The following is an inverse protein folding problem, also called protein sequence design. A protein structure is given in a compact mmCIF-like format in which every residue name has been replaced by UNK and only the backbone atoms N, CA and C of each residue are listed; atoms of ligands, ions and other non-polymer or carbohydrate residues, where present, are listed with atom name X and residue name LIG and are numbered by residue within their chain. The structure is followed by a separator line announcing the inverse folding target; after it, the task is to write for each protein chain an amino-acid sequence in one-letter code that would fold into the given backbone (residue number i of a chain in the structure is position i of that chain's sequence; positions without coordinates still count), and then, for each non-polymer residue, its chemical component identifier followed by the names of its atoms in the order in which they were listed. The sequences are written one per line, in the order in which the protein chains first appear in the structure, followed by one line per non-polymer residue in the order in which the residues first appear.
data_IF_349177980867
#
_entry.id   IF_349177980867
#
_cell.length_a   1.000
_cell.length_b   1.000
_cell.length_c   1.000
_cell.angle_alpha   90.00
_cell.angle_beta   90.00
_cell.angle_gamma   90.00
#
_symmetry.space_group_name_H-M   'P 1'
#
loop_
_entity.id
_entity.type
_entity.pdbx_description
1 polymer ?
#
# COMPACT_ATOMS: atom_id res chain seq x y z
N UNK A 1 12.59 -16.30 -12.45
CA UNK A 1 11.60 -15.40 -11.90
C UNK A 1 10.59 -15.52 -12.72
N UNK A 2 9.71 -16.52 -13.14
CA UNK A 2 8.26 -16.48 -13.76
C UNK A 2 7.36 -15.49 -13.28
N UNK A 3 7.27 -14.30 -13.82
CA UNK A 3 6.08 -13.59 -13.93
C UNK A 3 5.14 -13.91 -14.26
N UNK A 4 3.81 -14.34 -13.86
CA UNK A 4 2.72 -14.58 -13.85
C UNK A 4 2.24 -13.85 -14.57
N UNK A 5 1.47 -13.70 -16.05
CA UNK A 5 0.88 -12.77 -16.52
C UNK A 5 -0.15 -12.08 -15.82
N UNK A 6 -0.11 -10.78 -15.73
CA UNK A 6 -1.14 -9.84 -14.98
C UNK A 6 -2.22 -9.44 -16.13
N UNK A 7 -3.21 -9.24 -15.12
CA UNK A 7 -4.24 -8.75 -16.15
C UNK A 7 -4.14 -7.58 -16.59
N UNK A 8 -4.56 -6.98 -18.14
CA UNK A 8 -4.02 -5.69 -18.76
C UNK A 8 -4.15 -4.52 -17.97
N UNK A 9 -5.31 -4.64 -17.15
CA UNK A 9 -5.70 -3.36 -16.55
C UNK A 9 -4.58 -3.05 -15.45
N UNK A 10 -3.63 -4.03 -15.09
CA UNK A 10 -2.65 -4.00 -13.91
C UNK A 10 -1.52 -3.37 -14.92
N UNK A 11 -1.43 -3.92 -16.10
CA UNK A 11 0.06 -3.86 -17.17
C UNK A 11 0.08 -2.59 -17.44
N UNK A 12 -1.38 -1.84 -17.48
CA UNK A 12 -1.54 -0.22 -17.94
C UNK A 12 -1.22 0.42 -17.03
N UNK A 13 -1.64 0.03 -15.78
CA UNK A 13 -1.75 0.52 -14.47
C UNK A 13 0.27 1.22 -13.87
N UNK A 14 0.70 -0.11 -14.14
CA UNK A 14 2.28 -0.21 -14.11
C UNK A 14 3.25 0.21 -14.93
N UNK A 15 2.81 0.28 -16.52
CA UNK A 15 3.25 1.24 -17.26
C UNK A 15 2.81 2.77 -16.93
N UNK A 16 2.04 3.12 -16.39
CA UNK A 16 1.86 4.57 -16.19
C UNK A 16 2.17 4.96 -15.10
N UNK A 17 2.48 4.52 -14.28
CA UNK A 17 3.65 4.18 -13.35
C UNK A 17 4.84 4.93 -13.64
N UNK A 18 5.61 3.67 -14.40
CA UNK A 18 7.08 3.83 -14.30
C UNK A 18 7.13 4.89 -15.43
N UNK A 19 6.29 5.47 -16.36
CA UNK A 19 6.39 6.57 -17.39
C UNK A 19 6.48 7.74 -16.29
N UNK A 20 5.46 8.11 -15.43
CA UNK A 20 5.27 9.40 -14.35
C UNK A 20 6.98 8.77 -13.36
N UNK A 21 6.79 7.68 -12.68
CA UNK A 21 8.43 8.05 -12.04
C UNK A 21 10.35 7.56 -13.08
N UNK A 22 9.90 7.54 -14.53
CA UNK A 22 11.24 7.74 -14.93
C UNK A 22 11.01 9.24 -15.60
N UNK A 23 10.06 10.07 -15.99
CA UNK A 23 9.70 11.91 -15.89
C UNK A 23 10.14 12.43 -14.38
N UNK A 24 9.82 11.80 -13.92
CA UNK A 24 10.47 12.68 -12.14
C UNK A 24 11.86 12.27 -12.09
N UNK A 25 12.36 11.21 -12.27
CA UNK A 25 13.88 10.96 -12.39
C UNK A 25 14.56 11.77 -13.33
N UNK A 26 14.42 11.93 -14.44
CA UNK A 26 14.75 12.83 -15.62
C UNK A 26 14.87 13.84 -15.13
N UNK A 27 13.82 14.79 -14.06
CA UNK A 27 13.62 16.35 -14.29
C UNK A 27 14.20 16.15 -12.63
N UNK A 28 14.99 15.35 -11.85
CA UNK A 28 15.96 15.43 -10.93
C UNK A 28 15.09 15.91 -9.73
N UNK A 29 14.13 15.47 -9.58
CA UNK A 29 12.67 15.32 -8.89
C UNK A 29 13.51 14.35 -7.28
N UNK A 30 12.93 15.14 -6.13
CA UNK A 30 13.34 14.50 -5.03
C UNK A 30 11.97 13.67 -4.47
N UNK A 31 12.13 12.44 -4.58
CA UNK A 31 10.87 11.01 -4.84
C UNK A 31 11.58 10.41 -3.49
N UNK A 32 10.85 9.99 -2.36
CA UNK A 32 10.31 9.52 -1.41
C UNK A 32 9.06 8.58 -1.59
N UNK A 33 9.48 7.29 -0.40
CA UNK A 33 8.49 6.00 -1.02
C UNK A 33 8.34 5.53 0.83
N UNK A 34 6.63 5.90 0.81
CA UNK A 34 5.94 5.75 1.87
C UNK A 34 5.88 4.67 2.38
N UNK A 35 5.60 4.09 3.22
CA UNK A 35 5.10 2.89 3.64
C UNK A 35 4.33 2.62 5.27
N UNK A 36 3.41 1.90 5.66
CA UNK A 36 3.52 1.28 7.39
C UNK A 36 4.05 0.11 7.72
N UNK A 37 4.65 0.03 8.62
CA UNK A 37 4.80 -1.37 8.90
C UNK A 37 4.58 -1.76 10.59
N UNK A 38 4.44 -2.79 11.40
CA UNK A 38 4.21 -2.92 12.60
C UNK A 38 5.07 -3.81 13.21
N UNK A 39 5.56 -3.62 14.62
CA UNK A 39 6.78 -4.79 15.34
C UNK A 39 5.72 -4.90 16.71
N UNK A 40 6.22 -6.34 16.98
CA UNK A 40 5.54 -6.68 18.27
C UNK A 40 6.47 -7.13 19.60
N UNK A 41 6.02 -6.66 20.70
CA UNK A 41 7.02 -6.74 21.77
C UNK A 41 7.32 -8.51 22.01
N UNK A 42 6.82 -9.25 20.98
CA UNK A 42 7.17 -10.68 21.37
C UNK A 42 8.15 -10.64 20.14
N UNK A 43 8.77 -9.68 19.35
CA UNK A 43 9.30 -10.16 18.29
C UNK A 43 10.80 -10.69 17.98
N UNK A 44 10.71 -12.30 18.22
CA UNK A 44 12.30 -12.96 18.50
C UNK A 44 12.76 -13.47 17.21
N UNK A 45 14.03 -13.81 16.81
CA UNK A 45 14.77 -15.13 16.13
C UNK A 45 14.20 -16.18 16.42
N UNK A 46 13.74 -16.81 15.22
CA UNK A 46 12.88 -18.36 15.25
C UNK A 46 13.76 -18.78 14.15
N UNK A 47 13.85 -20.07 14.80
CA UNK A 47 15.19 -20.60 13.71
C UNK A 47 14.01 -22.24 13.60
N UNK A 48 13.84 -22.68 12.31
CA UNK A 48 13.62 -23.99 12.08
C UNK A 48 13.85 -24.74 11.78
N UNK A 49 14.48 -26.22 12.25
CA UNK A 49 14.89 -27.24 11.63
C UNK A 49 13.73 -27.87 10.81
N UNK A 50 14.86 -28.53 9.74
CA UNK A 50 13.72 -29.42 8.86
C UNK A 50 14.73 -30.78 8.54
N UNK A 51 14.52 -31.64 9.09
CA UNK A 51 14.95 -33.01 8.93
C UNK A 51 14.85 -33.52 7.78
N UNK A 52 16.38 -34.11 6.74
CA UNK A 52 15.82 -35.18 5.39
C UNK A 52 14.59 -35.39 4.68
N UNK A 53 13.62 -35.58 6.39
CA UNK A 53 12.62 -36.57 5.56
C UNK A 53 11.27 -35.26 5.98
N UNK A 54 11.70 -34.23 6.05
CA UNK A 54 10.88 -33.27 5.75
C UNK A 54 10.02 -32.65 7.03
N UNK A 55 10.06 -33.20 7.79
CA UNK A 55 9.74 -32.95 9.57
C UNK A 55 10.35 -31.72 10.06
N UNK A 56 10.06 -30.98 9.91
CA UNK A 56 10.91 -29.55 10.88
C UNK A 56 10.27 -29.30 12.31
N UNK A 57 11.21 -28.97 13.21
CA UNK A 57 9.97 -28.06 14.96
C UNK A 57 10.94 -26.70 15.08
N UNK A 58 10.21 -26.11 15.60
CA UNK A 58 10.23 -24.89 15.56
C UNK A 58 11.05 -24.28 16.59
N UNK A 59 12.46 -23.79 16.56
CA UNK A 59 13.42 -24.09 17.90
C UNK A 59 13.53 -22.33 17.97
N UNK A 60 13.12 -21.73 19.60
CA UNK A 60 13.65 -20.69 19.96
C UNK A 60 15.35 -20.93 20.14
N UNK A 61 15.70 -19.53 19.11
CA UNK A 61 17.21 -20.09 18.87
C UNK A 61 18.47 -19.73 19.85
N UNK A 62 18.87 -21.00 20.22
CA UNK A 62 20.20 -20.96 20.58
C UNK A 62 21.56 -20.80 19.63
N UNK A 63 22.17 -20.03 19.22
CA UNK A 63 23.11 -20.11 18.48
C UNK A 63 23.69 -20.57 17.39
N UNK A 64 24.46 -20.38 16.03
CA UNK A 64 25.35 -20.83 15.28
C UNK A 64 24.81 -21.50 13.96
N UNK A 65 24.49 -21.23 13.05
CA UNK A 65 24.23 -21.77 11.55
C UNK A 65 24.44 -20.96 10.57
N UNK A 66 25.14 -21.33 9.53
CA UNK A 66 24.86 -20.61 8.22
C UNK A 66 23.63 -20.81 7.52
N UNK A 67 22.66 -20.13 7.19
CA UNK A 67 21.41 -20.67 6.25
C UNK A 67 21.88 -19.29 5.34
N UNK A 68 21.99 -19.63 3.73
CA UNK A 68 22.01 -18.89 2.53
C UNK A 68 20.33 -19.07 2.19
N UNK A 69 20.25 -18.04 1.70
CA UNK A 69 19.07 -17.21 0.72
C UNK A 69 18.00 -17.96 0.39
N UNK A 70 17.32 -18.28 1.33
CA UNK A 70 15.63 -18.18 0.89
C UNK A 70 14.37 -17.37 1.69
N UNK A 71 14.90 -16.38 2.18
CA UNK A 71 14.47 -15.71 3.71
C UNK A 71 13.41 -14.63 2.65
N UNK A 72 13.74 -13.92 1.77
CA UNK A 72 12.51 -13.14 1.52
C UNK A 72 10.86 -13.50 0.81
N UNK A 73 10.96 -14.63 0.16
CA UNK A 73 9.75 -15.10 0.08
C UNK A 73 8.53 -16.07 1.28
N UNK A 74 9.37 -16.84 1.97
CA UNK A 74 8.67 -17.24 3.30
C UNK A 74 8.04 -16.21 3.91
N UNK A 75 8.46 -14.49 4.58
CA UNK A 75 8.05 -13.87 5.71
C UNK A 75 7.31 -12.92 5.44
N UNK A 76 6.91 -13.27 4.26
CA UNK A 76 5.28 -12.66 3.85
C UNK A 76 4.08 -13.34 4.52
N UNK A 77 4.05 -14.86 4.44
CA UNK A 77 3.02 -15.57 3.86
C UNK A 77 3.19 -16.48 5.57
N UNK A 78 4.40 -16.41 6.41
CA UNK A 78 4.31 -17.16 7.68
C UNK A 78 3.91 -15.86 8.88
N UNK A 79 4.32 -14.87 8.73
CA UNK A 79 3.98 -13.59 10.16
C UNK A 79 2.42 -13.27 9.97
N UNK A 80 1.33 -13.75 9.34
CA UNK A 80 0.37 -13.46 9.11
C UNK A 80 -0.53 -13.76 10.61
N UNK A 81 0.45 -14.15 11.37
CA UNK A 81 -0.11 -15.10 12.58
C UNK A 81 -0.52 -13.36 13.42
N UNK A 82 -1.53 -12.95 13.67
CA UNK A 82 -2.12 -12.11 14.23
C UNK A 82 -2.30 -12.43 16.01
N UNK A 83 -0.82 -12.43 16.67
CA UNK A 83 -0.50 -12.79 18.02
C UNK A 83 -1.42 -11.26 18.61
N UNK A 84 -2.44 -11.84 19.97
CA UNK A 84 -2.87 -10.91 20.92
C UNK A 84 -1.90 -10.04 21.25
N UNK A 85 -1.93 -8.35 21.26
CA UNK A 85 -1.30 -7.69 22.26
C UNK A 85 -0.56 -6.21 21.44
N UNK A 86 0.14 -5.50 22.33
CA UNK A 86 0.25 -4.13 22.17
C UNK A 86 1.74 -4.18 20.92
N UNK A 87 1.22 -3.71 19.71
CA UNK A 87 2.02 -3.33 18.79
C UNK A 87 2.57 -1.87 18.98
N UNK A 88 3.84 -2.24 18.22
CA UNK A 88 4.48 -0.18 17.87
C UNK A 88 4.36 -0.56 15.90
N UNK A 89 3.51 0.52 15.91
CA UNK A 89 2.49 0.99 14.12
C UNK A 89 4.06 2.11 13.96
N UNK A 90 4.56 1.80 12.82
CA UNK A 90 5.79 2.58 12.38
C UNK A 90 5.05 3.24 10.97
N UNK A 91 5.26 4.15 10.39
CA UNK A 91 4.87 5.18 9.57
C UNK A 91 6.00 5.64 9.15
N UNK A 92 6.83 6.13 7.74
CA UNK A 92 7.68 6.87 7.79
C UNK A 92 8.01 6.96 5.91
N UNK A 93 8.98 7.76 5.26
CA UNK A 93 9.40 7.79 4.12
C UNK A 93 10.44 7.91 3.71
N UNK A 94 11.17 6.83 3.20
CA UNK A 94 12.77 7.09 2.66
C UNK A 94 12.67 7.21 1.14
N UNK A 95 14.29 8.00 1.32
CA UNK A 95 14.87 7.60 -0.58
C UNK A 95 16.11 7.70 -0.09
N UNK A 96 17.18 7.88 -1.17
CA UNK A 96 18.15 7.46 -1.41
C UNK A 96 19.39 7.89 -0.48
N UNK A 97 19.15 8.60 0.21
CA UNK A 97 19.49 9.18 1.62
C UNK A 97 19.57 8.73 2.79
N UNK A 98 18.16 7.54 3.02
CA UNK A 98 18.09 7.73 4.05
C UNK A 98 16.37 7.70 4.40
N UNK A 99 15.67 7.50 5.65
CA UNK A 99 14.97 7.70 6.34
C UNK A 99 14.33 9.33 6.49
N UNK A 100 13.55 9.86 6.02
CA UNK A 100 13.37 11.49 6.42
C UNK A 100 12.46 11.19 8.04
N UNK A 101 13.98 11.18 9.19
CA UNK A 101 13.79 11.09 10.71
C UNK A 101 12.37 12.21 11.17
N UNK A 102 12.22 13.03 10.42
CA UNK A 102 11.28 14.35 11.10
C UNK A 102 10.02 14.06 10.59
N UNK A 103 9.82 13.05 9.56
CA UNK A 103 8.44 12.61 9.17
C UNK A 103 7.85 11.52 10.12
N UNK A 104 8.91 10.93 11.02
CA UNK A 104 8.48 9.65 11.37
C UNK A 104 6.79 9.83 12.53
N UNK A 105 6.01 9.05 12.30
CA UNK A 105 4.78 8.73 12.51
C UNK A 105 4.79 7.37 13.84
N UNK A 106 5.54 7.31 15.06
CA UNK A 106 5.22 6.07 15.63
C UNK A 106 4.34 5.91 16.78
N UNK A 107 3.82 4.77 16.74
CA UNK A 107 3.09 4.88 17.73
C UNK A 107 2.46 3.73 18.22
N UNK A 108 1.94 3.40 19.42
CA UNK A 108 0.86 2.23 19.96
C UNK A 108 -0.42 1.71 19.42
N UNK A 109 -0.74 0.61 19.06
CA UNK A 109 -1.84 0.03 19.05
C UNK A 109 -2.34 -1.20 19.52
N UNK A 110 -3.85 -1.55 20.08
CA UNK A 110 -3.90 -2.81 20.12
C UNK A 110 -4.72 -3.42 19.11
N UNK A 111 -4.40 -4.69 18.69
CA UNK A 111 -5.10 -5.87 17.87
C UNK A 111 -5.26 -5.60 16.47
N UNK A 112 -6.28 -4.38 16.81
CA UNK A 112 -6.95 -3.60 15.18
C UNK A 112 -6.33 -2.41 14.46
N UNK A 113 -6.50 -2.61 13.41
CA UNK A 113 -5.58 -1.32 12.75
C UNK A 113 -6.34 -0.10 12.76
N UNK A 114 -4.86 0.82 13.37
CA UNK A 114 -4.51 2.11 13.74
C UNK A 114 -4.30 3.19 12.84
N UNK A 115 -4.48 3.05 11.64
CA UNK A 115 -4.38 3.77 10.51
C UNK A 115 -4.97 4.26 10.10
N UNK A 116 -5.47 5.22 10.67
CA UNK A 116 -7.41 6.06 9.71
C UNK A 116 -6.62 7.16 8.58
N UNK A 117 -7.51 7.28 7.87
CA UNK A 117 -8.09 8.46 7.15
C UNK A 117 -7.76 9.79 7.70
N UNK A 118 -8.25 10.29 8.36
CA UNK A 118 -8.07 11.50 9.21
C UNK A 118 -6.26 11.90 9.86
N UNK A 119 -6.18 10.38 10.41
CA UNK A 119 -4.67 10.47 11.04
C UNK A 119 -3.99 10.53 10.12
N UNK A 120 -3.83 10.03 8.61
CA UNK A 120 -2.96 9.77 7.61
C UNK A 120 -2.89 11.36 7.10
N UNK A 121 -3.93 11.77 6.62
CA UNK A 121 -4.32 12.96 5.64
C UNK A 121 -3.72 14.47 6.70
N UNK A 122 -3.75 14.30 8.39
CA UNK A 122 -2.58 14.81 8.73
C UNK A 122 -1.45 14.62 8.77
N UNK A 123 -1.36 13.68 9.31
CA UNK A 123 0.61 13.30 9.02
C UNK A 123 1.10 13.46 7.61
N UNK A 124 0.62 13.37 6.70
CA UNK A 124 1.23 13.79 4.96
C UNK A 124 0.96 15.35 4.97
N UNK A 125 0.24 16.02 5.78
CA UNK A 125 -0.08 17.36 5.30
C UNK A 125 1.08 17.62 6.31
N UNK A 126 1.57 17.27 7.63
CA UNK A 126 2.60 17.62 8.22
C UNK A 126 4.11 17.33 7.52
N UNK A 127 3.66 16.45 7.06
CA UNK A 127 5.10 15.49 6.26
C UNK A 127 5.86 16.80 5.45
N UNK A 128 4.48 17.39 4.15
CA UNK A 128 4.61 17.48 3.14
C UNK A 128 5.37 19.53 3.72
N UNK A 129 4.50 19.91 4.34
CA UNK A 129 4.96 21.09 4.91
C UNK A 129 6.27 20.54 5.22
N UNK A 130 6.99 20.03 6.33
CA UNK A 130 8.28 19.79 6.87
C UNK A 130 9.51 19.52 5.26
N UNK A 131 9.17 19.07 4.98
CA UNK A 131 9.79 18.44 3.12
C UNK A 131 9.89 20.10 2.16
N UNK A 132 8.99 21.05 2.43
CA UNK A 132 9.33 22.04 1.60
C UNK A 132 9.83 23.04 2.55
N UNK A 133 9.97 22.74 4.18
CA UNK A 133 10.96 23.32 4.68
C UNK A 133 12.42 23.43 4.99
N UNK A 134 12.78 21.77 4.63
CA UNK A 134 13.87 21.71 4.04
C UNK A 134 14.37 21.91 2.77
N UNK A 135 13.52 21.63 1.93
CA UNK A 135 13.78 21.17 0.62
C UNK A 135 13.50 22.65 -0.41
N UNK A 136 12.91 23.82 0.54
CA UNK A 136 12.18 25.12 -0.09
C UNK A 136 11.21 24.51 -1.26
N UNK A 137 10.93 25.54 -2.16
CA UNK A 137 9.98 25.69 -3.23
C UNK A 137 10.07 25.17 -4.41
N UNK A 138 11.57 25.36 -5.06
CA UNK A 138 12.46 25.35 -6.42
C UNK A 138 12.16 23.38 -6.96
N UNK A 139 12.68 22.44 -5.68
CA UNK A 139 12.62 21.20 -6.17
C UNK A 139 11.68 20.44 -6.74
N UNK A 140 10.84 19.72 -7.54
CA UNK A 140 9.34 19.17 -7.71
C UNK A 140 10.02 17.98 -6.57
N UNK A 141 9.05 17.34 -5.71
CA UNK A 141 8.93 16.35 -4.87
C UNK A 141 7.94 15.53 -4.95
N UNK A 142 8.00 14.21 -4.89
CA UNK A 142 7.32 13.46 -5.12
C UNK A 142 7.03 12.34 -3.73
N UNK A 143 5.83 11.89 -3.80
CA UNK A 143 5.92 11.04 -2.45
C UNK A 143 5.03 10.11 -3.23
N UNK A 144 5.49 8.74 -3.18
CA UNK A 144 5.13 7.29 -3.50
C UNK A 144 4.86 6.90 -2.82
N UNK A 145 3.29 6.17 -2.33
CA UNK A 145 2.08 5.38 -1.26
C UNK A 145 1.80 4.35 -2.05
N UNK A 146 1.11 3.35 -1.37
CA UNK A 146 0.89 2.67 -2.06
C UNK A 146 -0.91 2.68 -2.71
N UNK A 147 -1.94 1.33 -2.72
CA UNK A 147 -3.40 1.89 -2.69
C UNK A 147 -4.09 1.90 -1.12
N UNK A 148 -3.26 1.73 -0.19
CA UNK A 148 -4.64 1.48 1.16
C UNK A 148 -5.80 2.44 1.15
N UNK A 149 -6.98 1.65 1.42
CA UNK A 149 -8.24 2.47 1.53
C UNK A 149 -8.14 4.07 1.55
N UNK A 150 -7.80 4.10 3.05
CA UNK A 150 -7.84 5.21 3.82
C UNK A 150 -6.49 6.43 2.81
N UNK A 151 -5.35 5.77 1.86
CA UNK A 151 -4.85 7.02 1.18
C UNK A 151 -6.11 7.21 -0.48
N UNK A 152 -7.28 5.83 -0.51
CA UNK A 152 -7.96 6.52 -1.83
C UNK A 152 -9.25 7.20 -0.95
N UNK A 153 -9.34 7.94 0.08
CA UNK A 153 -10.52 8.43 0.48
C UNK A 153 -10.86 10.15 -0.58
N UNK A 154 -11.97 9.57 -1.31
CA UNK A 154 -12.36 10.69 -1.98
C UNK A 154 -13.03 11.84 -1.44
N UNK A 155 -12.77 13.30 -2.25
CA UNK A 155 -12.97 14.55 -1.81
C UNK A 155 -15.13 14.21 -1.94
N UNK A 156 -15.93 15.24 -1.04
CA UNK A 156 -17.02 15.08 -1.69
C UNK A 156 -17.73 15.67 -2.55
N UNK A 157 -16.76 16.01 -3.71
CA UNK A 157 -17.70 16.83 -4.85
C UNK A 157 -16.75 15.46 -6.12
N UNK A 158 -16.11 14.90 -5.73
CA UNK A 158 -15.31 13.97 -6.44
C UNK A 158 -16.36 12.18 -6.45
N UNK A 159 -16.62 12.12 -5.19
CA UNK A 159 -17.78 11.13 -5.00
C UNK A 159 -19.21 10.85 -5.76
N UNK A 160 -18.96 9.73 -6.06
CA UNK A 160 -20.36 9.20 -7.48
C UNK A 160 -20.82 8.19 -6.38
N UNK A 161 -22.13 8.21 -6.60
CA UNK A 161 -23.26 7.76 -5.65
C UNK A 161 -23.36 6.12 -5.96
N UNK A 162 -23.12 5.04 -5.09
CA UNK A 162 -23.37 3.71 -5.36
C UNK A 162 -24.47 3.18 -4.93
N UNK A 163 -24.43 1.81 -4.93
CA UNK A 163 -25.63 0.86 -5.24
C UNK A 163 -26.54 0.83 -3.55
N UNK A 164 -25.56 1.21 -2.79
CA UNK A 164 -26.47 1.26 -1.18
C UNK A 164 -27.03 2.89 -1.04
N UNK A 165 -26.44 3.96 -1.65
CA UNK A 165 -27.40 5.01 -1.99
C UNK A 165 -28.64 4.94 -2.18
N UNK A 166 -29.99 5.58 -1.52
CA UNK A 166 -31.15 5.60 -2.04
C UNK A 166 -31.71 6.23 -3.26
N UNK A 167 -32.93 5.93 -3.77
CA UNK A 167 -33.08 6.61 -5.35
C UNK A 167 -33.01 8.32 -5.01
N UNK A 168 -33.27 8.80 -3.90
CA UNK A 168 -33.91 10.28 -3.85
C UNK A 168 -32.26 10.97 -3.78
N UNK A 169 -31.44 10.36 -2.99
CA UNK A 169 -30.25 10.95 -2.64
C UNK A 169 -29.25 11.14 -4.17
N UNK A 170 -29.38 10.10 -4.85
CA UNK A 170 -28.91 9.75 -6.33
C UNK A 170 -29.45 11.13 -6.86
N UNK A 171 -30.87 11.09 -7.12
CA UNK A 171 -31.10 12.36 -7.56
C UNK A 171 -31.29 13.24 -7.15
N UNK A 172 -31.21 13.38 -5.87
CA UNK A 172 -29.93 14.79 -5.44
C UNK A 172 -28.81 15.16 -5.76
N UNK A 173 -28.08 14.13 -6.11
CA UNK A 173 -26.73 14.24 -6.44
C UNK A 173 -26.58 14.45 -8.12
N UNK A 174 -27.72 14.36 -9.13
CA UNK A 174 -27.89 14.52 -10.23
C UNK A 174 -27.86 16.44 -10.01
N UNK A 175 -29.18 16.56 -9.82
CA UNK A 175 -29.46 18.32 -9.65
C UNK A 175 -28.95 19.21 -9.10
N UNK A 176 -28.41 18.42 -8.30
CA UNK A 176 -27.00 19.45 -7.60
C UNK A 176 -25.68 19.68 -8.76
N UNK A 177 -25.35 18.63 -9.61
CA UNK A 177 -24.60 18.99 -11.05
C UNK A 177 -25.66 19.42 -12.35
N UNK A 178 -26.67 19.59 -12.01
CA UNK A 178 -27.73 20.19 -13.19
C UNK A 178 -27.40 19.08 -14.22
N UNK A 179 -27.29 18.22 -13.79
CA UNK A 179 -27.37 16.76 -14.92
C UNK A 179 -28.55 16.59 -15.19
N UNK A 180 -29.47 16.76 -15.85
CA UNK A 180 -30.99 15.85 -16.49
C UNK A 180 -31.29 14.71 -16.45
N UNK A 181 -32.81 14.13 -15.99
CA UNK A 181 -32.97 13.31 -16.04
C UNK A 181 -34.62 13.22 -16.13
N UNK A 182 -34.84 11.47 -16.86
CA UNK A 182 -36.36 11.56 -16.47
C UNK A 182 -36.88 11.37 -14.83
N UNK A 183 -37.67 11.39 -13.85
CA UNK A 183 -38.24 11.19 -13.09
C UNK A 183 -38.63 9.64 -12.81
N UNK A 184 -39.04 8.87 -13.72
CA UNK A 184 -40.00 7.95 -13.81
C UNK A 184 -38.48 6.50 -14.08
N UNK A 185 -37.60 6.95 -13.97
CA UNK A 185 -36.12 6.48 -14.20
C UNK A 185 -35.82 5.73 -12.77
N UNK A 186 -35.44 4.33 -12.66
CA UNK A 186 -35.45 3.34 -11.75
C UNK A 186 -34.22 3.98 -11.22
N UNK A 187 -33.47 3.10 -10.29
CA UNK A 187 -32.47 3.61 -9.34
C UNK A 187 -31.12 2.97 -10.19
N UNK A 188 -31.51 2.11 -10.81
CA UNK A 188 -30.87 1.37 -11.66
C UNK A 188 -29.64 2.54 -12.89
N UNK A 189 -30.83 3.25 -14.04
CA UNK A 189 -30.55 4.19 -14.54
C UNK A 189 -30.33 5.21 -14.03
N UNK A 190 -30.46 5.96 -12.94
CA UNK A 190 -29.89 7.02 -12.30
C UNK A 190 -28.64 6.30 -12.21
N UNK A 191 -28.19 5.63 -11.67
CA UNK A 191 -26.68 4.85 -11.36
C UNK A 191 -25.83 5.10 -12.63
N UNK A 192 -26.41 4.68 -13.85
CA UNK A 192 -25.65 4.26 -14.86
C UNK A 192 -25.85 5.95 -15.59
N UNK A 193 -26.28 6.75 -15.16
CA UNK A 193 -26.39 8.61 -15.72
C UNK A 193 -25.48 9.02 -14.81
N UNK A 194 -25.24 8.71 -13.03
CA UNK A 194 -24.32 9.02 -12.37
C UNK A 194 -22.64 8.60 -13.04
N UNK A 195 -22.59 7.41 -13.17
CA UNK A 195 -21.36 6.84 -13.58
C UNK A 195 -20.64 7.41 -14.79
N UNK A 196 -21.74 7.61 -15.80
CA UNK A 196 -21.58 8.47 -17.35
C UNK A 196 -21.04 9.79 -17.03
N UNK A 197 -21.26 10.61 -16.18
CA UNK A 197 -21.13 11.96 -15.62
C UNK A 197 -20.51 11.61 -14.62
N UNK A 198 -19.92 10.76 -13.70
CA UNK A 198 -18.93 10.86 -13.27
C UNK A 198 -17.49 11.81 -13.22
N UNK A 199 -17.25 12.58 -12.65
CA UNK A 199 -16.19 13.48 -12.20
C UNK A 199 -14.62 12.63 -11.81
N UNK A 200 -14.21 13.60 -12.38
CA UNK A 200 -12.06 13.13 -12.49
C UNK A 200 -12.37 12.81 -10.54
N UNK A 201 -12.28 11.34 -10.61
CA UNK A 201 -11.24 10.98 -8.99
C UNK A 201 -10.32 12.18 -8.60
N UNK A 202 -10.86 12.45 -7.20
CA UNK A 202 -9.88 13.50 -6.41
C UNK A 202 -9.92 13.03 -5.15
N UNK A 203 -8.41 12.58 -4.64
CA UNK A 203 -7.95 12.56 -3.04
C UNK A 203 -7.51 13.11 -2.27
N UNK A 204 -8.20 12.66 -1.15
CA UNK A 204 -8.14 13.74 0.07
C UNK A 204 -6.75 14.44 0.21
N UNK A 205 -5.76 13.26 0.06
CA UNK A 205 -4.60 13.00 0.76
C UNK A 205 -3.68 13.75 -0.37
N UNK A 206 -4.10 13.57 -1.80
CA UNK A 206 -3.68 14.38 -3.08
C UNK A 206 -3.55 15.94 -2.86
N UNK A 207 -5.08 16.22 -2.43
CA UNK A 207 -5.12 18.61 -2.41
C UNK A 207 -4.41 18.56 -1.20
N UNK A 208 -4.39 17.47 -0.23
CA UNK A 208 -3.39 18.05 1.14
C UNK A 208 -1.81 18.27 0.22
N UNK A 209 -1.47 17.18 -0.10
CA UNK A 209 0.30 17.59 -0.64
C UNK A 209 0.16 18.65 -1.37
N UNK A 210 -0.34 18.55 -2.51
CA UNK A 210 -0.67 19.39 -3.26
C UNK A 210 -0.52 21.30 -2.93
N UNK A 211 -1.34 21.61 -1.57
CA UNK A 211 -1.79 22.66 -1.21
C UNK A 211 0.28 23.23 -0.79
N UNK A 212 1.03 22.17 -0.80
CA UNK A 212 2.24 22.09 -0.43
C UNK A 212 3.37 22.11 -1.94
N UNK A 213 2.46 21.84 -3.00
CA UNK A 213 3.25 21.88 -4.38
C UNK A 213 3.78 20.10 -4.39
N UNK A 214 3.57 19.18 -3.26
CA UNK A 214 4.20 18.01 -3.31
C UNK A 214 3.53 16.99 -4.18
N UNK A 215 3.44 16.33 -5.08
CA UNK A 215 3.17 15.35 -5.69
C UNK A 215 2.74 13.68 -5.11
N UNK A 216 1.56 13.43 -5.44
CA UNK A 216 1.49 12.24 -5.24
C UNK A 216 1.67 10.73 -6.06
N UNK A 217 2.31 9.83 -5.89
CA UNK A 217 2.25 8.63 -6.80
C UNK A 217 1.95 7.86 -6.40
N UNK A 218 0.93 6.48 -6.72
CA UNK A 218 0.63 5.72 -6.29
C UNK A 218 1.68 4.70 -6.73
N UNK A 219 1.94 3.70 -6.39
CA UNK A 219 2.33 2.42 -6.77
C UNK A 219 1.22 1.53 -7.86
N UNK A 220 1.35 0.53 -8.74
CA UNK A 220 0.80 -0.08 -8.95
C UNK A 220 0.20 -0.86 -8.00
N UNK A 221 -1.38 -1.56 -8.21
CA UNK A 221 -2.11 -2.00 -7.38
C UNK A 221 -1.33 -3.48 -7.31
N UNK A 222 -1.19 -4.36 -6.48
CA UNK A 222 -0.50 -5.51 -5.79
C UNK A 222 1.23 -5.50 -6.18
N UNK A 223 1.44 -3.97 -6.29
CA UNK A 223 3.51 -4.31 -6.50
C UNK A 223 3.84 -3.86 -5.66
N UNK A 224 3.44 -4.20 -4.25
CA UNK A 224 4.63 -3.52 -2.98
C UNK A 224 6.12 -4.04 -3.06
N UNK A 225 6.38 -5.08 -4.25
CA UNK A 225 7.73 -5.43 -4.69
C UNK A 225 8.40 -4.22 -5.70
N UNK A 226 7.45 -3.01 -5.85
CA UNK A 226 8.13 -1.81 -6.32
C UNK A 226 8.47 -0.65 -5.37
N UNK A 227 8.40 -1.07 -4.11
CA UNK A 227 8.73 -0.10 -3.11
C UNK A 227 9.79 -0.22 -2.16
N UNK A 228 10.91 0.21 -2.24
CA UNK A 228 11.95 0.20 -1.84
C UNK A 228 11.93 -0.15 -0.30
N UNK A 229 10.95 0.65 0.56
CA UNK A 229 11.14 1.03 2.16
C UNK A 229 10.37 -0.37 2.91
N UNK A 230 10.09 -1.41 1.59
CA UNK A 230 9.94 -2.86 2.22
C UNK A 230 10.85 -3.75 2.81
N UNK A 231 12.37 -3.17 2.09
CA UNK A 231 13.62 -3.89 1.80
C UNK A 231 14.13 -3.04 3.58
N UNK A 232 13.99 -1.84 3.65
CA UNK A 232 14.21 -1.39 5.07
C UNK A 232 13.30 -1.95 6.37
N UNK A 233 12.13 -2.28 6.44
CA UNK A 233 11.00 -2.91 6.74
C UNK A 233 12.02 -4.40 7.46
N UNK A 234 12.25 -5.14 6.10
CA UNK A 234 12.37 -6.34 6.62
C UNK A 234 14.13 -6.38 7.29
N UNK A 235 14.81 -5.13 7.27
CA UNK A 235 16.24 -4.73 7.67
C UNK A 235 15.65 -4.96 9.25
N UNK A 236 14.69 -3.76 9.46
CA UNK A 236 14.40 -3.56 10.70
C UNK A 236 13.76 -4.52 11.62
N UNK A 237 12.83 -5.29 10.86
CA UNK A 237 12.52 -6.72 11.48
C UNK A 237 13.59 -7.39 12.39
N UNK A 238 14.53 -7.57 11.09
CA UNK A 238 15.82 -8.35 11.71
C UNK A 238 16.87 -7.84 12.67
N UNK A 239 17.12 -6.72 12.18
CA UNK A 239 17.59 -5.65 13.76
C UNK A 239 17.03 -6.15 15.46
N UNK A 240 15.71 -5.97 15.41
CA UNK A 240 14.49 -5.81 16.15
C UNK A 240 14.23 -7.17 16.92
N UNK A 241 14.27 -8.21 15.96
CA UNK A 241 14.62 -9.70 16.28
C UNK A 241 16.23 -10.30 16.84
N UNK A 242 17.44 -9.77 16.23
CA UNK A 242 18.17 -9.68 16.75
C UNK A 242 18.65 -9.43 18.27
N UNK A 243 18.35 -8.42 18.64
CA UNK A 243 18.49 -7.26 19.38
C UNK A 243 17.34 -7.20 20.71
N UNK A 244 16.20 -7.69 20.25
CA UNK A 244 15.24 -7.82 21.44
C UNK A 244 15.13 -8.10 22.48
N UNK A 245 16.14 -8.21 23.34
CA UNK A 245 16.51 -9.21 24.58
C UNK A 245 15.40 -9.07 25.96
N UNK A 246 14.86 -7.87 25.80
CA UNK A 246 13.97 -7.56 27.38
C UNK A 246 12.29 -7.75 26.96
N UNK A 247 11.71 -7.73 25.46
CA UNK A 247 10.59 -8.05 24.63
C UNK A 247 9.57 -6.95 25.58
N UNK A 248 10.21 -5.59 25.87
CA UNK A 248 9.03 -4.53 26.05
C UNK A 248 9.00 -3.42 24.86
N UNK A 249 7.70 -3.01 25.12
CA UNK A 249 7.33 -2.29 23.95
C UNK A 249 8.61 -0.91 23.60
N UNK A 250 9.04 -0.81 24.88
CA UNK A 250 9.53 0.80 24.78
C UNK A 250 10.81 0.50 24.38
N UNK A 251 11.66 -0.81 24.59
CA UNK A 251 13.05 -1.04 23.90
C UNK A 251 12.99 -1.43 22.33
N UNK A 252 11.72 -2.12 22.06
CA UNK A 252 11.10 -2.17 20.28
C UNK A 252 11.50 -1.09 19.98
N UNK A 253 10.79 0.15 20.24
CA UNK A 253 10.78 1.30 19.44
C UNK A 253 12.12 2.20 19.80
N UNK A 254 12.84 1.78 20.95
CA UNK A 254 14.12 2.21 20.98
C UNK A 254 15.19 2.04 20.14
N UNK A 255 14.48 0.52 19.56
CA UNK A 255 15.50 -0.29 18.64
C UNK A 255 15.36 -0.09 17.30
N UNK A 256 13.92 0.62 17.41
CA UNK A 256 13.33 1.16 15.83
C UNK A 256 14.09 2.90 15.50
N UNK A 257 13.96 3.20 16.86
CA UNK A 257 14.66 4.75 16.40
C UNK A 257 16.51 4.18 15.85
N UNK A 258 16.71 3.78 16.73
CA UNK A 258 18.45 3.70 16.49
C UNK A 258 18.51 2.52 15.29
N UNK A 259 17.63 2.04 14.50
CA UNK A 259 17.97 1.35 13.29
C UNK A 259 17.71 2.63 12.35
N UNK A 260 16.50 3.17 12.34
CA UNK A 260 16.06 4.14 11.24
C UNK A 260 16.96 5.25 11.53
N UNK A 261 17.74 5.68 12.19
CA UNK A 261 18.64 6.45 12.35
C UNK A 261 19.83 6.21 11.64
N UNK A 262 20.33 4.90 11.84
CA UNK A 262 21.65 3.76 11.12
C UNK A 262 21.28 3.78 9.94
N UNK A 263 20.32 3.94 9.42
CA UNK A 263 20.12 3.54 7.88
C UNK A 263 20.58 5.05 6.84
N UNK A 264 21.87 4.98 6.55
CA UNK A 264 22.76 5.62 5.74
C UNK A 264 22.31 5.73 4.44
N UNK A 265 22.95 7.00 3.28
CA UNK A 265 22.66 6.75 1.98
C UNK A 265 22.80 5.66 0.97
N UNK A 266 24.62 5.06 1.99
CA UNK A 266 24.99 3.96 1.04
C UNK A 266 23.89 2.71 1.20
N UNK A 267 23.30 2.26 2.47
CA UNK A 267 22.52 1.22 2.57
C UNK A 267 21.40 1.43 1.93
N UNK A 268 20.62 2.49 2.27
CA UNK A 268 19.19 2.94 1.53
C UNK A 268 19.57 2.72 -0.05
N UNK A 269 20.52 3.27 -0.91
CA UNK A 269 20.80 3.17 -2.51
C UNK A 269 20.79 1.63 -2.44
N UNK A 270 21.39 1.22 -1.66
CA UNK A 270 21.14 -0.57 -1.97
C UNK A 270 19.77 -1.06 -2.27
N UNK A 271 18.78 -0.50 -1.55
CA UNK A 271 17.85 -0.88 -1.70
C UNK A 271 16.62 -0.98 -2.94
N UNK A 272 17.10 0.77 -3.59
CA UNK A 272 16.54 1.30 -4.31
C UNK A 272 17.13 0.38 -5.81
N UNK A 273 18.57 0.48 -5.76
CA UNK A 273 19.48 -0.30 -6.81
C UNK A 273 18.57 -1.57 -6.90
N UNK A 274 18.27 -2.55 -5.86
CA UNK A 274 17.68 -3.84 -5.91
C UNK A 274 16.06 -3.86 -6.53
N UNK A 275 15.48 -2.62 -6.27
CA UNK A 275 14.05 -2.41 -6.77
C UNK A 275 14.40 -2.47 -8.41
N UNK A 276 15.32 -1.69 -8.54
CA UNK A 276 15.52 -1.07 -10.24
C UNK A 276 15.24 -2.23 -10.82
N UNK A 277 16.15 -3.36 -10.60
CA UNK A 277 16.24 -4.82 -11.02
C UNK A 277 15.00 -5.64 -11.14
N UNK A 278 13.78 -5.26 -10.16
CA UNK A 278 12.11 -5.83 -10.53
C UNK A 278 11.83 -4.48 -11.38
N UNK A 279 11.78 -3.20 -11.60
CA UNK A 279 11.52 -2.08 -12.32
C UNK A 279 11.97 -2.84 -13.90
N UNK A 280 13.12 -3.02 -14.10
CA UNK A 280 14.00 -3.56 -15.34
C UNK A 280 13.12 -5.41 -15.75
N UNK A 281 12.69 -6.08 -14.50
CA UNK A 281 12.02 -7.06 -15.12
C UNK A 281 10.57 -7.30 -15.59
N UNK A 282 9.84 -6.13 -14.82
CA UNK A 282 8.60 -5.95 -15.19
C UNK A 282 8.39 -5.24 -16.07
N UNK A 283 9.11 -3.95 -17.19
CA UNK A 283 9.00 -3.61 -18.10
C UNK A 283 9.81 -4.55 -19.05
N UNK A 284 10.64 -5.44 -19.20
CA UNK A 284 10.80 -6.66 -19.69
C UNK A 284 9.87 -7.42 -20.26
N UNK A 285 9.25 -7.92 -18.91
CA UNK A 285 7.79 -8.44 -19.43
C UNK A 285 6.85 -8.01 -20.10
N UNK A 286 6.85 -7.02 -19.39
CA UNK A 286 5.39 -5.94 -20.27
C UNK A 286 5.83 -5.98 -21.57
N UNK A 287 6.58 -5.70 -22.20
CA UNK A 287 6.95 -5.44 -23.47
C UNK A 287 6.95 -6.61 -24.17
N UNK A 288 7.41 -7.76 -23.65
CA UNK A 288 6.81 -9.02 -23.87
C UNK A 288 5.55 -8.97 -24.53
N UNK A 289 4.47 -9.19 -23.33
CA UNK A 289 3.00 -9.48 -23.83
C UNK A 289 2.70 -8.65 -24.84
N UNK A 290 2.93 -7.65 -24.81
CA UNK A 290 2.85 -6.61 -26.12
C UNK A 290 3.51 -6.75 -27.50
N UNK A 291 4.06 -7.37 -27.89
CA UNK A 291 5.36 -7.46 -29.02
C UNK A 291 5.10 -9.40 -29.22
N UNK A 292 4.57 -10.40 -28.60
CA UNK A 292 4.64 -11.52 -28.44
C UNK A 292 3.22 -12.29 -28.54
N UNK A 293 2.00 -11.71 -27.59
CA UNK A 293 1.20 -12.11 -27.15
C UNK A 293 0.01 -11.50 -27.68
N UNK A 294 -0.07 -10.18 -28.09
CA UNK A 294 -1.10 -9.14 -28.66
C UNK A 294 -1.40 -9.82 -30.27
N UNK A 295 0.07 -9.93 -30.76
CA UNK A 295 -0.79 -10.16 -32.21
C UNK A 295 -0.51 -11.69 -32.62
N UNK A 296 -0.76 -12.21 -31.83
CA UNK A 296 -1.28 -13.76 -32.02
C UNK A 296 -2.44 -14.20 -31.58
N UNK A 297 -3.24 -12.59 -30.90
CA UNK A 297 -4.55 -12.93 -30.96
C UNK A 297 -5.52 -12.74 -31.94
N UNK A 298 -5.35 -12.34 -33.17
CA UNK A 298 -6.31 -11.91 -34.28
C UNK A 298 -5.81 -13.15 -35.16
N UNK A 299 -6.89 -13.99 -34.94
CA UNK A 299 -7.51 -14.70 -36.08
C UNK A 299 -8.85 -15.33 -35.38
N UNK A 300 -9.07 -16.02 -34.43
CA UNK A 300 -10.58 -16.69 -34.11
C UNK A 300 -11.01 -16.54 -32.79
N UNK A 301 -11.59 -15.86 -31.89
CA UNK A 301 -12.69 -15.52 -30.90
C UNK A 301 -13.34 -14.60 -31.26
N UNK A 302 -14.42 -14.56 -31.64
CA UNK A 302 -15.53 -13.57 -31.24
C UNK A 302 -16.30 -14.14 -29.96
N UNK A 303 -15.69 -13.72 -28.89
CA UNK A 303 -16.23 -13.69 -27.60
C UNK A 303 -16.45 -12.62 -26.97
N UNK A 304 -17.69 -12.01 -27.00
CA UNK A 304 -18.64 -10.96 -26.67
C UNK A 304 -18.00 -10.33 -25.43
N UNK A 305 -17.40 -8.88 -25.53
CA UNK A 305 -16.62 -8.57 -24.07
C UNK A 305 -17.84 -7.62 -23.42
N UNK A 306 -17.79 -9.02 -22.47
CA UNK A 306 -19.01 -8.85 -21.15
C UNK A 306 -18.60 -7.84 -20.21
N UNK A 307 -18.37 -6.77 -19.91
CA UNK A 307 -17.96 -5.49 -19.11
C UNK A 307 -18.86 -5.80 -17.80
N UNK A 308 -18.82 -6.90 -17.27
CA UNK A 308 -19.00 -6.95 -15.90
C UNK A 308 -17.83 -5.82 -14.68
N UNK A 309 -19.06 -4.45 -14.57
CA UNK A 309 -18.43 -4.06 -13.43
C UNK A 309 -18.49 -4.35 -12.09
N UNK A 310 -17.82 -5.20 -11.96
CA UNK A 310 -17.86 -5.56 -10.33
C UNK A 310 -17.06 -5.15 -9.52
N UNK A 311 -16.57 -3.81 -9.28
CA UNK A 311 -15.89 -3.53 -7.93
C UNK A 311 -17.16 -3.34 -7.18
N UNK A 312 -17.98 -4.51 -6.60
CA UNK A 312 -18.79 -4.28 -5.48
C UNK A 312 -18.11 -5.26 -4.33
N UNK A 313 -17.12 -4.51 -3.61
CA UNK A 313 -16.52 -4.45 -2.65
C UNK A 313 -17.64 -4.71 -1.69
N UNK A 314 -18.57 -6.07 -1.24
CA UNK A 314 -18.82 -6.13 -0.13
C UNK A 314 -18.32 -6.05 1.54
N UNK A 315 -18.68 -5.17 1.99
CA UNK A 315 -18.15 -5.25 3.45
C UNK A 315 -18.41 -6.56 3.71
N UNK A 316 -17.58 -7.37 4.64
CA UNK A 316 -18.47 -8.11 5.55
C UNK A 316 -18.06 -7.49 6.76
N UNK A 317 -19.22 -6.94 7.20
CA UNK A 317 -19.47 -6.12 8.34
C UNK A 317 -19.85 -7.39 9.65
N UNK A 318 -18.78 -7.77 10.43
CA UNK A 318 -19.35 -8.96 11.22
C UNK A 318 -19.43 -8.47 12.62
N UNK A 319 -20.67 -7.81 12.77
CA UNK A 319 -21.03 -7.24 13.94
C UNK A 319 -22.66 -7.06 13.59
N UNK A 320 -23.23 -8.73 13.95
CA UNK A 320 -24.58 -8.60 14.40
C UNK A 320 -24.90 -10.08 14.56
N UNK A 321 -24.50 -10.75 15.37
CA UNK A 321 -25.03 -12.22 16.17
C UNK A 321 -25.63 -11.60 17.59
N UNK A 322 -26.96 -11.17 17.76
CA UNK A 322 -27.55 -11.10 18.19
C UNK A 322 -28.37 -12.93 19.07
N UNK A 323 -27.69 -13.58 20.10
CA UNK A 323 -28.68 -14.27 20.40
C UNK A 323 -28.45 -14.30 21.74
N UNK A 324 -30.22 -13.22 22.04
CA UNK A 324 -31.01 -13.59 23.02
C UNK A 324 -31.75 -14.72 22.98
N UNK A 325 -31.88 -15.61 23.23
CA UNK A 325 -32.80 -16.56 24.17
C UNK A 325 -32.65 -17.67 24.83
N UNK A 326 -33.05 -17.22 26.33
CA UNK A 326 -33.63 -17.38 27.57
C UNK A 326 -33.48 -19.24 28.21
N UNK A 327 -32.88 -19.24 29.37
CA UNK A 327 -33.79 -20.63 29.97
C UNK A 327 -32.72 -22.00 29.46
N UNK A 328 -33.30 -22.96 30.37
CA UNK A 328 -33.43 -23.45 31.03
C UNK A 328 -32.44 -24.37 32.33
N UNK A 329 -32.65 -24.54 33.33
CA UNK A 329 -32.08 -25.35 34.59
C UNK A 329 -30.46 -25.30 34.59
#
# INVERSE_FOLDING_TARGET
MKIPLDDISFIAARARYFRILDELRADNAIIFYQDETWSNAGDEKRSIWIAEGGSGRLKKSDTKGEIEKMIIYLHTILLNQSFPGKRLTINGIINEMGFHLDSLDIFTCDAEHTMDASRFTKWITETCFKLRKQYGNKPRICLVIDNATWHNQQTDDSKVPTRSLRKVAIQNWLDQRNIEYEPVLTKAELLEIAVKFAPPRRYKVDEAAQRFNVEILRLPVKHSALNPIELAWAGLKNYIRDNNMNFRLVDVHNLTMEYLAAVDGPLSTSYFQHIKTYEDSFKAADKYVQEVVDPTLDENDDETFDNDSNDDESVIDSDDLDDDDSSDT
#
